data_IF_988658097327
#
_entry.id   IF_988658097327
#
_cell.length_a   1.000
_cell.length_b   1.000
_cell.length_c   1.000
_cell.angle_alpha   90.00
_cell.angle_beta   90.00
_cell.angle_gamma   90.00
#
_symmetry.space_group_name_H-M   'P 1'
#
loop_
_entity.id
_entity.type
_entity.pdbx_description
1 polymer ?
#
# COMPACT_ATOMS: atom_id res chain seq x y z
N UNK A 1 -25.72 -4.18 15.73
CA UNK A 1 -24.94 -5.15 15.38
C UNK A 1 -23.77 -4.35 15.04
N UNK A 2 -22.77 -4.34 15.64
CA UNK A 2 -21.09 -4.17 15.23
C UNK A 2 -20.36 -5.04 14.63
N UNK A 3 -19.70 -4.51 12.97
CA UNK A 3 -18.73 -5.34 12.30
C UNK A 3 -17.44 -4.41 12.79
N UNK A 4 -16.13 -4.93 12.79
CA UNK A 4 -15.08 -4.87 12.91
C UNK A 4 -13.87 -5.29 11.85
N UNK A 5 -13.86 -3.91 10.72
CA UNK A 5 -12.79 -5.42 9.94
C UNK A 5 -11.66 -4.29 9.96
N UNK A 6 -10.44 -4.83 10.09
CA UNK A 6 -9.20 -4.36 9.78
C UNK A 6 -7.88 -5.24 9.25
N UNK A 7 -6.95 -4.44 8.71
CA UNK A 7 -5.79 -5.66 8.38
C UNK A 7 -5.14 -4.83 6.72
N UNK A 8 -3.54 -5.20 6.48
CA UNK A 8 -3.08 -4.76 5.69
C UNK A 8 -3.92 -4.68 4.19
N UNK A 9 -4.91 -5.68 3.89
CA UNK A 9 -5.37 -5.85 2.48
C UNK A 9 -6.42 -5.06 2.55
N UNK A 10 -6.21 -3.74 2.28
CA UNK A 10 -6.93 -2.57 1.98
C UNK A 10 -8.43 -2.98 1.31
N UNK A 11 -7.69 -3.64 -0.20
CA UNK A 11 -8.62 -3.99 -1.10
C UNK A 11 -9.83 -5.18 -0.76
N UNK A 12 -9.33 -6.20 -0.50
CA UNK A 12 -10.43 -7.03 0.27
C UNK A 12 -11.90 -6.70 1.13
N UNK A 13 -10.65 -5.52 2.05
CA UNK A 13 -11.69 -4.53 3.27
C UNK A 13 -12.66 -4.29 2.12
N UNK A 14 -12.38 -3.24 1.62
CA UNK A 14 -13.23 -2.56 0.93
C UNK A 14 -14.26 -3.13 -0.26
N UNK A 15 -13.53 -4.53 -1.20
CA UNK A 15 -14.69 -4.74 -1.80
C UNK A 15 -15.82 -5.46 -0.72
N UNK A 16 -15.38 -6.07 0.62
CA UNK A 16 -16.91 -6.56 1.51
C UNK A 16 -17.08 -5.23 1.81
N UNK A 17 -16.86 -3.81 2.22
CA UNK A 17 -17.41 -3.06 2.54
C UNK A 17 -18.73 -2.82 2.03
N UNK A 18 -18.11 -2.63 0.35
CA UNK A 18 -19.14 -2.38 -1.16
C UNK A 18 -20.21 -3.39 -0.81
N UNK A 19 -19.80 -4.86 -0.90
CA UNK A 19 -20.85 -5.81 -0.60
C UNK A 19 -22.17 -5.32 -0.06
N UNK A 20 -21.80 -5.36 1.70
CA UNK A 20 -22.12 -4.69 2.58
C UNK A 20 -23.24 -3.52 2.39
N UNK A 21 -22.40 -2.77 1.67
CA UNK A 21 -23.24 -1.62 1.24
C UNK A 21 -24.56 -2.05 0.34
N UNK A 22 -23.85 -2.55 -0.72
CA UNK A 22 -24.77 -3.17 -1.79
C UNK A 22 -26.08 -3.80 -1.59
N UNK A 23 -25.99 -4.76 -0.73
CA UNK A 23 -27.28 -6.20 -0.11
C UNK A 23 -27.59 -4.62 1.32
N UNK A 24 -27.09 -4.03 1.23
CA UNK A 24 -28.06 -2.89 2.24
C UNK A 24 -29.09 -1.72 1.57
N UNK A 25 -28.54 -1.38 0.89
CA UNK A 25 -29.07 -0.68 -0.22
C UNK A 25 -29.95 -1.79 -0.95
N UNK A 26 -30.36 -3.03 -1.44
CA UNK A 26 -30.87 -3.59 -2.42
C UNK A 26 -32.27 -3.97 -0.95
N UNK A 27 -31.82 -4.52 0.23
CA UNK A 27 -32.95 -5.10 0.83
C UNK A 27 -33.38 -4.45 2.15
N UNK A 28 -32.75 -3.35 2.16
CA UNK A 28 -33.32 -2.17 3.83
C UNK A 28 -33.66 -1.04 3.25
N UNK A 29 -32.65 -0.38 1.84
CA UNK A 29 -32.72 0.99 2.12
C UNK A 29 -32.69 1.32 0.22
N UNK A 30 -33.33 0.96 -0.86
CA UNK A 30 -33.55 0.89 -1.91
C UNK A 30 -33.09 2.72 -2.42
N UNK A 31 -33.49 3.77 -1.46
CA UNK A 31 -33.17 4.87 -1.50
C UNK A 31 -31.89 5.58 -0.97
N UNK A 32 -30.87 5.02 -0.59
CA UNK A 32 -29.65 5.46 0.49
C UNK A 32 -29.92 6.63 1.13
N UNK A 33 -31.08 6.79 2.19
CA UNK A 33 -30.90 7.42 3.02
C UNK A 33 -30.37 7.26 4.24
N UNK A 34 -30.03 6.10 4.85
CA UNK A 34 -29.75 5.66 6.06
C UNK A 34 -28.36 5.11 6.06
N UNK A 35 -27.92 5.88 5.02
CA UNK A 35 -26.00 5.56 4.94
C UNK A 35 -25.19 6.49 5.01
N UNK A 36 -24.23 6.19 6.31
CA UNK A 36 -23.10 7.20 6.54
C UNK A 36 -21.49 7.08 6.78
N UNK A 37 -20.73 7.86 6.37
CA UNK A 37 -20.06 7.37 6.45
C UNK A 37 -19.08 8.71 7.22
N UNK A 38 -18.40 8.12 8.66
CA UNK A 38 -17.80 9.23 9.78
C UNK A 38 -15.98 8.75 9.38
N UNK A 39 -15.63 9.90 9.43
CA UNK A 39 -14.02 10.17 9.19
C UNK A 39 -13.59 10.06 11.02
N UNK A 40 -13.26 8.58 10.96
CA UNK A 40 -12.59 8.32 12.47
C UNK A 40 -11.58 9.54 13.14
N UNK A 41 -10.94 9.62 11.36
CA UNK A 41 -9.27 10.80 12.42
C UNK A 41 -9.91 12.04 13.21
N UNK A 42 -10.92 12.73 12.43
CA UNK A 42 -11.83 14.14 12.70
C UNK A 42 -12.92 14.02 13.90
N UNK A 43 -13.80 13.16 13.93
CA UNK A 43 -15.05 12.88 14.64
C UNK A 43 -14.97 12.65 15.57
N UNK A 44 -16.23 13.46 16.44
CA UNK A 44 -16.04 12.97 17.87
C UNK A 44 -17.18 12.22 18.59
N UNK A 45 -17.35 12.15 19.94
CA UNK A 45 -18.56 11.39 20.26
C UNK A 45 -20.09 11.74 19.77
N UNK A 46 -20.32 13.03 19.89
CA UNK A 46 -21.56 13.95 19.95
C UNK A 46 -21.86 13.23 18.24
N UNK A 47 -21.05 13.57 17.27
CA UNK A 47 -21.19 13.34 15.80
C UNK A 47 -21.34 11.29 15.29
N UNK A 48 -20.66 10.84 16.23
CA UNK A 48 -21.33 9.34 16.31
C UNK A 48 -22.70 9.17 17.13
N UNK A 49 -22.44 9.88 18.32
CA UNK A 49 -23.83 9.23 18.77
C UNK A 49 -25.06 10.04 18.12
N UNK A 50 -24.52 10.92 17.39
CA UNK A 50 -26.11 11.92 16.20
C UNK A 50 -26.20 10.90 15.31
N UNK A 51 -25.15 10.17 14.68
CA UNK A 51 -25.48 9.23 13.61
C UNK A 51 -25.99 8.20 13.90
N UNK A 52 -25.58 7.39 14.71
CA UNK A 52 -26.16 6.05 15.43
C UNK A 52 -27.37 6.22 15.66
N UNK A 53 -27.86 7.18 16.31
CA UNK A 53 -29.33 7.44 17.41
C UNK A 53 -30.38 8.04 16.29
N UNK A 54 -29.90 9.05 15.63
CA UNK A 54 -31.04 9.75 14.80
C UNK A 54 -31.80 8.99 14.03
N UNK A 55 -32.90 8.92 14.49
CA UNK A 55 -33.82 7.57 14.24
C UNK A 55 -34.21 8.32 12.31
N UNK A 56 -34.16 6.90 11.19
CA UNK A 56 -34.47 7.25 10.30
C UNK A 56 -36.03 7.36 10.49
N UNK A 57 -36.56 8.24 9.67
CA UNK A 57 -37.82 8.39 9.16
C UNK A 57 -38.68 7.09 8.00
N UNK A 58 -37.28 6.64 7.44
CA UNK A 58 -37.64 5.85 5.75
C UNK A 58 -37.20 4.15 5.90
N UNK A 59 -36.07 3.99 7.24
CA UNK A 59 -36.13 2.74 7.04
C UNK A 59 -35.95 1.97 8.66
N UNK A 60 -35.84 1.14 8.84
CA UNK A 60 -35.86 0.26 10.21
C UNK A 60 -34.57 0.17 10.75
N UNK A 61 -33.67 0.11 9.37
CA UNK A 61 -32.19 0.18 10.13
C UNK A 61 -31.02 1.04 9.19
N UNK A 62 -30.17 1.37 10.10
CA UNK A 62 -29.40 2.51 9.28
C UNK A 62 -27.65 1.76 9.19
N UNK A 63 -27.24 2.37 8.20
CA UNK A 63 -25.54 1.84 7.91
C UNK A 63 -24.88 2.63 8.59
N UNK A 64 -23.97 3.10 9.28
CA UNK A 64 -22.66 3.95 9.90
C UNK A 64 -21.52 3.06 9.51
N UNK A 65 -20.69 3.99 8.80
CA UNK A 65 -19.26 2.96 8.68
C UNK A 65 -18.20 4.54 9.41
N UNK A 66 -17.19 3.95 10.02
CA UNK A 66 -16.06 4.68 10.70
C UNK A 66 -15.06 4.15 10.50
N UNK A 67 -14.05 4.97 9.68
CA UNK A 67 -13.14 4.54 9.43
C UNK A 67 -11.63 5.43 9.86
N UNK A 68 -10.69 4.70 10.63
CA UNK A 68 -9.73 5.20 11.17
C UNK A 68 -9.77 5.61 12.19
N UNK A 69 -10.62 5.10 13.13
CA UNK A 69 -11.18 5.47 14.39
C UNK A 69 -9.58 5.68 15.58
N UNK A 70 -8.64 4.57 15.43
CA UNK A 70 -7.41 4.59 16.25
C UNK A 70 -6.25 5.84 15.36
N UNK A 71 -6.60 6.09 14.39
CA UNK A 71 -5.84 7.63 13.94
C UNK A 71 -6.13 8.99 14.81
N UNK A 72 -7.52 9.08 15.32
CA UNK A 72 -7.44 9.60 15.75
C UNK A 72 -6.82 10.89 16.84
N UNK A 73 -6.73 11.90 16.66
CA UNK A 73 -5.71 12.51 17.71
C UNK A 73 -6.13 12.55 19.64
N UNK A 74 -7.71 12.92 19.15
CA UNK A 74 -8.15 12.76 20.72
C UNK A 74 -7.73 11.72 21.21
N UNK A 75 -7.04 10.79 21.75
CA UNK A 75 -6.97 9.83 22.66
C UNK A 75 -7.94 8.97 23.23
N UNK A 76 -8.75 10.25 24.36
CA UNK A 76 -10.02 9.95 24.79
C UNK A 76 -11.28 9.51 24.30
N UNK A 77 -11.46 9.53 22.71
CA UNK A 77 -12.77 9.48 21.93
C UNK A 77 -12.53 7.82 21.71
N UNK A 78 -11.41 7.02 22.08
CA UNK A 78 -11.69 5.57 22.42
C UNK A 78 -12.13 4.98 23.35
N UNK A 79 -11.92 5.70 24.50
CA UNK A 79 -12.56 5.29 25.32
C UNK A 79 -14.56 5.71 25.43
N UNK A 80 -14.34 6.49 25.36
CA UNK A 80 -15.72 7.59 24.78
C UNK A 80 -16.74 6.66 23.91
N UNK A 81 -16.01 6.30 23.21
CA UNK A 81 -16.76 5.40 21.82
C UNK A 81 -16.67 3.91 22.73
N UNK A 82 -15.99 3.23 23.33
CA UNK A 82 -15.88 2.08 24.14
C UNK A 82 -17.11 2.08 25.45
N UNK A 83 -16.97 3.19 25.98
CA UNK A 83 -18.27 3.36 26.85
C UNK A 83 -19.63 3.37 26.13
N UNK A 84 -19.80 4.26 24.91
CA UNK A 84 -21.11 4.48 24.35
C UNK A 84 -21.64 3.22 24.14
N UNK A 85 -20.47 2.39 23.32
CA UNK A 85 -20.95 0.83 22.89
C UNK A 85 -21.33 0.18 23.59
N UNK A 86 -20.67 0.13 25.14
CA UNK A 86 -21.36 -0.79 26.00
C UNK A 86 -22.34 -0.25 26.76
N UNK A 87 -22.63 1.28 26.88
CA UNK A 87 -24.02 1.47 27.65
C UNK A 87 -25.03 1.40 26.88
N UNK A 88 -25.11 1.16 25.35
CA UNK A 88 -26.02 1.28 24.56
C UNK A 88 -26.37 0.07 23.76
N UNK A 89 -25.74 -0.81 24.77
CA UNK A 89 -25.95 -2.43 24.13
C UNK A 89 -26.01 -2.65 22.48
N UNK A 90 -25.18 -1.77 21.52
CA UNK A 90 -25.19 -1.18 20.18
C UNK A 90 -25.57 -2.68 19.28
N UNK A 91 -24.52 -3.90 19.96
CA UNK A 91 -24.46 -5.38 19.73
C UNK A 91 -25.98 -6.15 19.07
N UNK A 92 -26.96 -5.44 20.25
CA UNK A 92 -28.48 -6.19 19.97
C UNK A 92 -29.27 -4.89 19.36
N UNK A 93 -28.73 -3.91 18.94
CA UNK A 93 -29.46 -2.80 17.63
C UNK A 93 -29.95 -3.39 17.10
N UNK A 94 -30.85 -3.21 15.96
CA UNK A 94 -30.97 -3.76 14.35
C UNK A 94 -30.02 -2.79 13.29
N UNK A 95 -29.54 -1.66 14.11
CA UNK A 95 -28.74 -0.87 13.29
C UNK A 95 -26.87 -1.25 12.90
N UNK A 96 -26.44 -1.16 12.35
CA UNK A 96 -25.49 -1.76 11.47
C UNK A 96 -24.29 -0.79 11.67
N UNK A 97 -23.04 -0.87 12.60
CA UNK A 97 -21.83 -0.05 12.90
C UNK A 97 -20.99 -0.90 12.14
N UNK A 98 -20.14 -0.39 11.46
CA UNK A 98 -19.20 -0.81 10.60
C UNK A 98 -17.98 0.06 11.08
N UNK A 99 -17.21 -0.31 11.89
CA UNK A 99 -15.30 -0.24 12.05
C UNK A 99 -14.62 -0.50 10.98
N UNK A 100 -13.41 0.31 10.75
CA UNK A 100 -12.77 -0.28 9.34
C UNK A 100 -11.47 0.75 9.85
N UNK A 101 -10.57 -0.41 9.78
CA UNK A 101 -9.06 0.09 10.25
C UNK A 101 -7.83 -0.05 9.49
N UNK A 102 -7.68 0.37 8.46
CA UNK A 102 -6.71 -0.71 7.47
C UNK A 102 -5.11 -0.07 8.19
N UNK A 103 -5.26 0.81 8.77
CA UNK A 103 -3.53 0.87 9.27
C UNK A 103 -3.86 -0.10 10.72
N UNK A 104 -4.13 -1.05 11.10
CA UNK A 104 -4.04 -1.76 11.95
C UNK A 104 -3.64 -3.55 11.85
N UNK A 105 -2.89 -4.19 11.99
CA UNK A 105 -2.24 -5.32 11.54
C UNK A 105 -1.80 -6.66 12.78
N UNK A 106 -1.89 -7.28 12.46
CA UNK A 106 -1.07 -8.54 13.27
C UNK A 106 0.00 -9.21 12.69
N UNK A 107 1.30 -8.45 13.67
CA UNK A 107 2.50 -8.84 13.62
C UNK A 107 2.81 -10.01 14.85
N UNK A 108 2.97 -11.07 14.64
CA UNK A 108 3.24 -12.23 15.68
C UNK A 108 2.64 -12.66 16.99
N UNK A 109 1.07 -12.14 16.42
CA UNK A 109 0.23 -12.39 17.30
C UNK A 109 -0.40 -11.04 18.28
N UNK A 110 0.86 -10.16 17.38
CA UNK A 110 0.43 -8.55 18.35
C UNK A 110 -0.27 -7.69 17.60
N UNK A 111 -1.14 -6.98 17.76
CA UNK A 111 -1.73 -5.88 17.19
C UNK A 111 -1.30 -4.98 17.34
N UNK A 112 -0.47 -3.96 15.42
CA UNK A 112 0.43 -3.14 15.64
C UNK A 112 0.08 -1.84 14.82
N UNK A 113 -0.19 -0.29 15.13
CA UNK A 113 -0.16 0.86 14.27
C UNK A 113 0.74 0.57 12.92
N UNK A 114 0.12 0.53 11.69
CA UNK A 114 1.16 0.77 10.22
C UNK A 114 1.76 1.78 10.63
N UNK A 115 2.83 2.25 10.31
CA UNK A 115 3.40 3.11 10.15
C UNK A 115 3.31 3.83 8.94
N UNK A 116 3.25 4.63 8.27
CA UNK A 116 3.69 5.50 6.59
C UNK A 116 4.94 5.41 6.57
N UNK A 117 5.44 4.97 5.07
CA UNK A 117 6.67 5.27 4.90
C UNK A 117 7.32 4.23 5.46
N UNK A 118 7.42 3.40 5.86
CA UNK A 118 8.27 2.51 6.43
C UNK A 118 9.24 2.50 7.21
N UNK A 119 9.00 3.72 7.99
CA UNK A 119 9.33 3.72 9.81
C UNK A 119 8.77 2.59 10.74
N UNK A 120 8.96 2.46 11.82
CA UNK A 120 8.71 1.22 12.27
C UNK A 120 7.25 1.59 12.99
N UNK A 121 6.79 -0.25 13.03
CA UNK A 121 5.49 0.25 13.33
C UNK A 121 5.12 0.06 14.95
N UNK A 122 4.12 0.56 15.36
CA UNK A 122 4.07 0.96 16.56
C UNK A 122 3.20 0.16 17.61
N UNK A 123 3.46 -0.30 18.64
CA UNK A 123 2.32 -1.23 19.01
C UNK A 123 0.94 -0.20 19.59
N UNK A 124 -0.07 -0.50 20.16
CA UNK A 124 -1.43 -0.14 20.42
C UNK A 124 -1.27 0.70 22.19
N UNK A 125 -1.43 1.24 22.11
CA UNK A 125 -1.33 2.46 23.96
C UNK A 125 -2.74 1.95 24.41
N UNK A 126 -2.25 2.30 25.85
CA UNK A 126 -3.97 1.09 26.48
C UNK A 126 -5.16 1.53 26.32
N UNK A 127 -5.58 2.35 25.62
CA UNK A 127 -6.47 2.72 25.41
C UNK A 127 -7.37 1.79 23.62
N UNK A 128 -6.27 2.26 23.33
CA UNK A 128 -6.38 1.60 21.81
C UNK A 128 -6.68 0.24 22.35
N UNK A 129 -5.69 -0.27 22.73
CA UNK A 129 -6.09 -1.71 23.01
C UNK A 129 -7.14 -2.20 23.84
N UNK A 130 -7.85 -1.54 24.91
CA UNK A 130 -9.04 -1.82 25.35
C UNK A 130 -10.43 -1.88 24.02
N UNK A 131 -10.12 -0.67 23.44
CA UNK A 131 -11.42 -0.83 22.21
C UNK A 131 -11.31 -1.41 21.54
N UNK A 132 -10.03 -2.34 20.98
CA UNK A 132 -9.66 -3.17 20.08
C UNK A 132 -9.93 -4.76 20.47
N UNK A 133 -9.64 -4.57 22.36
CA UNK A 133 -10.15 -6.33 22.64
C UNK A 133 -11.69 -6.03 22.09
N UNK A 134 -12.47 -5.45 22.78
CA UNK A 134 -13.96 -5.10 23.04
C UNK A 134 -14.40 -5.68 21.39
N UNK A 135 -13.83 -5.10 20.32
CA UNK A 135 -14.92 -5.09 18.93
C UNK A 135 -13.72 -6.37 18.47
N UNK A 136 -12.76 -6.96 18.94
CA UNK A 136 -12.52 -7.99 18.33
C UNK A 136 -13.55 -9.30 19.00
N UNK A 137 -13.96 -8.93 20.14
CA UNK A 137 -14.69 -10.14 20.63
C UNK A 137 -16.17 -10.09 20.14
N UNK A 138 -16.58 -8.93 18.90
CA UNK A 138 -17.79 -8.69 18.28
C UNK A 138 -18.20 -9.77 17.73
N UNK A 139 -19.46 -10.56 17.41
CA UNK A 139 -20.07 -11.45 16.33
C UNK A 139 -19.28 -11.48 14.49
N UNK A 140 -19.18 -10.12 14.19
CA UNK A 140 -18.73 -10.09 12.87
C UNK A 140 -17.59 -9.21 12.87
N UNK A 141 -16.24 -9.68 13.28
CA UNK A 141 -14.75 -9.22 13.34
C UNK A 141 -14.17 -10.22 12.25
N UNK A 142 -13.44 -9.71 11.47
CA UNK A 142 -12.36 -9.99 10.26
C UNK A 142 -11.45 -9.36 10.11
N UNK A 143 -9.77 -10.29 10.27
CA UNK A 143 -8.63 -9.59 9.87
C UNK A 143 -8.49 -10.05 8.35
N UNK A 144 -8.10 -8.76 7.51
CA UNK A 144 -7.98 -8.47 6.33
C UNK A 144 -6.11 -8.68 5.96
N UNK A 145 -5.45 -9.93 6.12
CA UNK A 145 -4.13 -10.04 5.64
C UNK A 145 -3.75 -10.07 4.10
N UNK A 146 -2.16 -9.44 4.16
CA UNK A 146 -2.13 -9.44 2.91
C UNK A 146 -2.16 -10.74 2.16
N UNK A 147 -2.49 -11.30 0.98
CA UNK A 147 -2.69 -12.77 -0.04
C UNK A 147 -0.92 -13.04 -0.06
N UNK A 148 -0.46 -14.13 0.36
CA UNK A 148 0.31 -14.90 0.25
C UNK A 148 0.39 -15.17 -1.73
N UNK A 149 1.74 -14.89 -2.05
CA UNK A 149 1.91 -15.41 -3.64
C UNK A 149 0.84 -16.67 -4.24
N UNK A 150 0.60 -17.39 -3.70
CA UNK A 150 -0.22 -18.50 -4.03
C UNK A 150 -1.85 -18.13 -3.91
N UNK A 151 -1.86 -17.59 -2.76
CA UNK A 151 -3.64 -16.74 -2.58
C UNK A 151 -3.80 -16.04 -3.42
N UNK A 152 -2.82 -14.82 -4.31
CA UNK A 152 -3.23 -13.98 -4.69
C UNK A 152 -3.03 -14.42 -6.54
N UNK A 153 -2.32 -15.30 -6.38
CA UNK A 153 -2.30 -15.97 -8.01
C UNK A 153 -4.25 -16.61 -8.45
N UNK A 154 -4.18 -17.29 -7.22
CA UNK A 154 -5.71 -18.02 -7.20
C UNK A 154 -6.49 -17.12 -7.51
N UNK A 155 -6.55 -15.58 -6.63
CA UNK A 155 -7.70 -14.61 -6.59
C UNK A 155 -7.97 -14.49 -7.97
N UNK A 156 -6.48 -13.60 -8.72
CA UNK A 156 -6.39 -13.44 -10.33
C UNK A 156 -7.13 -14.24 -11.13
N UNK A 157 -6.96 -15.45 -11.33
CA UNK A 157 -7.48 -16.53 -11.71
C UNK A 157 -9.23 -16.46 -11.44
N UNK A 158 -9.77 -16.72 -10.08
CA UNK A 158 -11.26 -16.54 -9.66
C UNK A 158 -11.53 -15.22 -10.35
N UNK A 159 -11.10 -14.01 -10.13
CA UNK A 159 -11.43 -12.85 -10.32
C UNK A 159 -11.45 -12.39 -11.90
N UNK A 160 -10.49 -12.88 -13.16
CA UNK A 160 -10.94 -13.26 -14.44
C UNK A 160 -12.00 -13.93 -14.69
N UNK A 161 -12.04 -15.59 -14.05
CA UNK A 161 -13.47 -16.17 -14.32
C UNK A 161 -14.53 -15.46 -14.39
N UNK A 162 -14.43 -14.87 -12.77
CA UNK A 162 -15.81 -14.21 -12.42
C UNK A 162 -16.36 -13.13 -13.61
N UNK A 163 -15.34 -12.31 -14.27
CA UNK A 163 -16.04 -11.62 -15.32
C UNK A 163 -15.61 -12.18 -17.28
N UNK A 164 -15.90 -13.27 -16.81
CA UNK A 164 -16.51 -14.32 -18.17
C UNK A 164 -14.91 -14.84 -18.85
N UNK A 165 -13.60 -14.44 -18.44
CA UNK A 165 -12.61 -14.67 -18.80
C UNK A 165 -11.54 -15.90 -18.85
N UNK A 166 -10.57 -16.35 -19.16
CA UNK A 166 -9.67 -16.93 -18.57
C UNK A 166 -8.42 -16.64 -18.76
N UNK A 167 -7.45 -16.98 -17.59
CA UNK A 167 -5.80 -16.72 -17.83
C UNK A 167 -4.83 -17.79 -17.93
N UNK A 168 -3.63 -17.85 -18.19
CA UNK A 168 -2.50 -18.62 -18.36
C UNK A 168 -1.84 -18.61 -16.97
N UNK A 169 -1.46 -19.59 -16.35
CA UNK A 169 -0.39 -19.57 -15.10
C UNK A 169 0.51 -18.28 -15.65
N UNK A 170 1.45 -18.78 -16.89
CA UNK A 170 2.49 -17.61 -17.39
C UNK A 170 2.16 -16.10 -17.05
N UNK A 171 1.01 -15.61 -17.94
CA UNK A 171 0.52 -14.49 -17.59
C UNK A 171 -0.01 -13.97 -16.27
N UNK A 172 -0.69 -15.20 -15.48
CA UNK A 172 -0.71 -14.66 -13.83
C UNK A 172 0.68 -13.98 -13.15
N UNK A 173 1.94 -14.93 -13.24
CA UNK A 173 2.85 -14.24 -12.72
C UNK A 173 3.43 -13.14 -13.34
N UNK A 174 3.35 -12.86 -14.39
CA UNK A 174 3.40 -12.02 -15.06
C UNK A 174 2.82 -10.73 -14.68
N UNK A 175 1.24 -10.50 -14.69
CA UNK A 175 0.57 -9.58 -13.95
C UNK A 175 1.37 -9.43 -12.36
N UNK A 176 0.87 -9.84 -11.81
CA UNK A 176 1.95 -10.21 -10.37
C UNK A 176 3.10 -9.31 -9.99
N UNK A 177 4.33 -9.94 -11.04
CA UNK A 177 5.28 -8.84 -11.38
C UNK A 177 5.02 -7.15 -11.91
N UNK A 178 4.27 -7.36 -13.03
CA UNK A 178 3.80 -5.50 -13.42
C UNK A 178 3.20 -4.96 -12.46
N UNK A 179 2.39 -5.47 -11.21
CA UNK A 179 1.80 -4.68 -10.58
C UNK A 179 2.43 -4.67 -9.10
N UNK A 180 3.50 -4.65 -9.28
CA UNK A 180 4.27 -5.11 -7.68
C UNK A 180 3.11 -6.02 -6.60
N UNK A 181 2.26 -7.03 -6.87
CA UNK A 181 1.67 -7.47 -5.96
C UNK A 181 0.36 -6.82 -5.80
N UNK A 182 0.31 -5.34 -5.97
CA UNK A 182 -0.70 -4.66 -5.70
C UNK A 182 -2.45 -5.15 -6.28
N UNK A 183 -3.05 -5.45 -5.56
CA UNK A 183 -4.38 -5.86 -5.63
C UNK A 183 -5.15 -4.72 -6.36
N UNK A 184 -5.36 -3.50 -6.33
CA UNK A 184 -5.86 -2.01 -6.87
C UNK A 184 -5.27 -2.49 -8.52
N UNK A 185 -4.20 -2.32 -8.44
CA UNK A 185 -3.46 -2.22 -9.74
C UNK A 185 -3.91 -3.44 -10.90
N UNK A 186 -3.76 -4.80 -10.10
CA UNK A 186 -4.12 -6.36 -10.64
C UNK A 186 -5.39 -5.88 -11.15
N UNK A 187 -6.24 -5.29 -10.60
CA UNK A 187 -7.54 -5.25 -10.59
C UNK A 187 -7.93 -4.53 -11.67
N UNK A 188 -7.53 -3.35 -11.94
CA UNK A 188 -7.54 -2.28 -12.75
C UNK A 188 -6.81 -3.06 -14.09
N UNK A 189 -5.63 -3.66 -13.99
CA UNK A 189 -5.22 -4.50 -15.28
C UNK A 189 -5.91 -5.88 -15.62
N UNK A 190 -6.72 -6.54 -14.65
CA UNK A 190 -7.50 -7.61 -14.73
C UNK A 190 -9.22 -6.87 -15.94
N UNK A 191 -9.56 -5.64 -15.20
CA UNK A 191 -10.25 -5.22 -16.18
C UNK A 191 -10.45 -4.63 -17.29
N UNK A 192 -8.84 -3.67 -17.90
CA UNK A 192 -8.40 -3.76 -19.05
C UNK A 192 -8.64 -4.88 -20.15
N UNK A 193 -7.35 -6.22 -19.50
CA UNK A 193 -7.31 -7.39 -20.15
C UNK A 193 -8.73 -8.07 -20.98
N UNK A 194 -9.45 -7.90 -20.08
CA UNK A 194 -11.04 -8.69 -19.95
C UNK A 194 -12.01 -7.46 -21.54
N UNK A 195 -11.38 -6.36 -21.19
CA UNK A 195 -12.29 -5.17 -22.19
C UNK A 195 -11.49 -5.36 -23.20
N UNK A 196 -10.10 -5.69 -23.50
CA UNK A 196 -9.30 -6.13 -24.70
C UNK A 196 -9.58 -6.94 -25.47
N UNK A 197 -10.13 -7.97 -24.49
CA UNK A 197 -9.95 -9.46 -24.81
C UNK A 197 -10.87 -10.31 -24.58
N UNK A 198 -12.60 -10.04 -24.56
CA UNK A 198 -13.46 -10.54 -24.05
C UNK A 198 -13.77 -12.18 -24.62
N UNK A 199 -14.08 -12.81 -23.64
CA UNK A 199 -14.68 -14.24 -23.72
C UNK A 199 -13.00 -15.05 -24.40
N UNK A 200 -12.01 -14.99 -24.56
CA UNK A 200 -10.68 -15.83 -24.66
C UNK A 200 -9.67 -15.59 -23.57
N UNK A 201 -8.72 -16.70 -23.67
CA UNK A 201 -7.72 -16.81 -23.13
C UNK A 201 -6.84 -15.57 -22.73
N UNK A 202 -6.41 -15.05 -22.17
CA UNK A 202 -5.19 -14.11 -21.27
C UNK A 202 -3.78 -14.66 -21.30
N UNK A 203 -3.17 -14.72 -22.66
CA UNK A 203 -2.07 -15.31 -22.54
C UNK A 203 -0.76 -13.66 -22.03
N UNK A 204 0.91 -14.25 -21.72
CA UNK A 204 2.06 -13.41 -21.41
C UNK A 204 1.96 -12.09 -22.38
N UNK A 205 1.59 -12.53 -23.88
CA UNK A 205 2.11 -11.47 -25.06
C UNK A 205 0.62 -10.58 -24.36
N UNK A 206 -0.22 -10.73 -23.81
CA UNK A 206 -1.60 -9.42 -24.02
C UNK A 206 -1.09 -8.67 -22.56
N UNK A 207 -0.45 -9.22 -21.26
CA UNK A 207 0.33 -8.65 -20.58
C UNK A 207 0.81 -7.03 -21.14
N UNK A 208 2.22 -7.94 -22.18
CA UNK A 208 3.29 -6.49 -22.91
C UNK A 208 2.98 -5.64 -23.38
N UNK A 209 1.21 -5.93 -23.70
CA UNK A 209 0.55 -5.10 -24.52
C UNK A 209 -0.43 -4.22 -23.93
N UNK A 210 -1.05 -4.71 -23.02
CA UNK A 210 -2.27 -4.11 -22.36
C UNK A 210 -1.35 -3.12 -20.90
N UNK A 211 -0.53 -3.98 -20.28
CA UNK A 211 -0.59 -3.77 -18.98
C UNK A 211 0.72 -2.75 -18.79
N UNK A 212 0.76 -1.27 -18.70
CA UNK A 212 1.43 -0.58 -18.05
C UNK A 212 2.18 -1.41 -17.10
N UNK A 213 3.58 -0.74 -16.63
CA UNK A 213 4.20 -1.17 -15.72
C UNK A 213 3.99 -0.76 -14.32
N UNK A 214 4.12 -1.13 -13.28
CA UNK A 214 3.75 -0.25 -12.34
C UNK A 214 5.10 1.19 -12.30
N UNK A 215 4.75 2.25 -11.76
CA UNK A 215 5.63 3.22 -12.06
C UNK A 215 6.28 2.93 -11.03
N UNK A 216 6.70 2.01 -9.94
CA UNK A 216 7.06 1.59 -9.23
C UNK A 216 8.23 0.39 -9.66
N UNK A 217 7.79 -0.60 -10.44
CA UNK A 217 8.62 -1.24 -10.83
C UNK A 217 9.60 -0.54 -12.21
N UNK A 218 8.97 0.18 -12.73
CA UNK A 218 10.19 0.86 -13.49
C UNK A 218 10.91 2.08 -13.05
N UNK A 219 10.76 2.92 -11.44
CA UNK A 219 12.29 3.56 -11.31
C UNK A 219 12.57 2.45 -10.48
N UNK A 220 12.39 1.16 -9.82
CA UNK A 220 13.55 0.17 -9.08
C UNK A 220 14.37 -0.54 -10.39
N UNK A 221 13.66 -0.82 -11.47
CA UNK A 221 14.19 -1.25 -12.83
C UNK A 221 15.63 -0.11 -13.06
N UNK A 222 15.61 0.89 -13.13
CA UNK A 222 16.16 2.08 -13.02
C UNK A 222 17.23 2.42 -12.04
N UNK A 223 17.31 2.39 -11.09
CA UNK A 223 17.96 1.85 -9.75
C UNK A 223 18.81 1.00 -9.72
N UNK A 224 18.25 -0.07 -10.29
CA UNK A 224 19.08 -1.64 -10.45
C UNK A 224 19.67 -1.40 -11.35
N UNK A 225 19.37 -0.67 -12.91
CA UNK A 225 20.27 -0.61 -14.03
C UNK A 225 21.67 -0.11 -13.66
N UNK A 226 21.33 0.99 -12.86
CA UNK A 226 22.81 1.96 -12.37
C UNK A 226 23.42 1.08 -11.00
N UNK A 227 22.58 0.66 -10.74
CA UNK A 227 23.22 0.09 -9.34
C UNK A 227 24.27 -1.50 -10.19
N UNK A 228 24.34 -1.99 -10.95
CA UNK A 228 24.86 -2.76 -11.66
C UNK A 228 25.91 -2.60 -12.96
N UNK A 229 25.99 -0.94 -12.66
CA UNK A 229 26.60 0.02 -14.20
C UNK A 229 26.26 -0.43 -15.60
N UNK A 230 24.62 -1.05 -15.31
CA UNK A 230 24.44 -0.94 -17.47
C UNK A 230 23.99 0.15 -17.71
N UNK A 231 24.69 1.86 -17.36
CA UNK A 231 24.21 2.77 -18.35
C UNK A 231 23.38 2.92 -19.66
N UNK A 232 23.80 1.76 -20.83
CA UNK A 232 22.62 1.71 -22.09
C UNK A 232 21.47 1.42 -21.36
N UNK A 233 21.35 0.51 -20.85
CA UNK A 233 19.75 0.18 -20.03
C UNK A 233 19.15 1.47 -19.26
N UNK A 234 19.98 2.07 -18.22
CA UNK A 234 19.79 3.20 -17.04
C UNK A 234 19.25 4.37 -18.04
N UNK A 235 19.64 4.85 -19.02
CA UNK A 235 19.58 6.00 -19.73
C UNK A 235 18.38 5.34 -21.12
N UNK A 236 17.59 4.09 -21.38
CA UNK A 236 16.60 3.89 -21.58
C UNK A 236 15.55 3.72 -20.90
N UNK A 237 15.45 3.07 -19.60
CA UNK A 237 14.57 3.53 -19.04
C UNK A 237 14.40 5.01 -18.33
N UNK A 238 15.23 5.34 -18.09
CA UNK A 238 15.33 6.97 -17.11
C UNK A 238 14.22 7.87 -18.02
N UNK A 239 14.58 7.70 -19.97
CA UNK A 239 13.74 8.02 -21.12
C UNK A 239 12.27 7.42 -20.76
N UNK A 240 12.23 6.32 -21.13
CA UNK A 240 10.70 5.79 -20.26
C UNK A 240 9.78 6.41 -19.40
N UNK A 241 11.01 7.12 -17.67
CA UNK A 241 10.22 7.52 -17.02
C UNK A 241 9.85 8.96 -17.24
N UNK A 242 10.39 9.62 -18.51
CA UNK A 242 10.15 11.15 -18.29
C UNK A 242 9.19 10.96 -19.09
N UNK A 243 8.75 9.73 -20.06
CA UNK A 243 7.72 9.86 -21.01
C UNK A 243 6.25 8.86 -20.46
N UNK A 244 5.92 8.77 -18.72
CA UNK A 244 5.12 8.94 -18.18
C UNK A 244 5.36 9.94 -16.87
N UNK A 245 5.47 11.46 -17.25
CA UNK A 245 5.91 12.00 -16.21
C UNK A 245 5.98 11.96 -14.47
N UNK A 246 7.23 11.56 -14.87
CA UNK A 246 7.46 11.43 -13.28
C UNK A 246 8.05 12.44 -13.17
N UNK A 247 8.08 12.77 -11.92
CA UNK A 247 8.44 13.65 -10.95
C UNK A 247 10.01 13.81 -10.81
N UNK A 248 10.37 14.43 -11.40
CA UNK A 248 11.76 14.76 -11.27
C UNK A 248 12.37 14.83 -9.69
N UNK A 249 11.66 15.27 -8.43
CA UNK A 249 12.06 14.67 -7.22
C UNK A 249 11.38 13.45 -6.86
N UNK A 250 10.89 12.71 -7.24
CA UNK A 250 10.39 11.40 -6.97
C UNK A 250 11.78 10.52 -7.65
N UNK A 251 12.14 10.83 -8.43
CA UNK A 251 13.96 10.27 -9.45
C UNK A 251 14.54 10.42 -8.61
N UNK A 252 14.90 12.09 -8.04
CA UNK A 252 16.12 11.99 -7.51
C UNK A 252 15.98 11.07 -6.22
N UNK A 253 15.12 11.48 -5.48
CA UNK A 253 14.38 10.77 -4.10
C UNK A 253 15.47 8.98 -4.46
N UNK A 254 14.99 8.55 -5.22
CA UNK A 254 14.91 6.89 -5.53
C UNK A 254 15.89 6.22 -5.99
N UNK A 255 16.91 7.36 -6.68
CA UNK A 255 18.83 7.33 -7.25
C UNK A 255 19.23 7.61 -5.56
N UNK A 256 19.16 8.72 -4.92
CA UNK A 256 19.61 8.72 -3.53
C UNK A 256 19.27 7.92 -2.54
N UNK A 257 18.36 6.99 -2.41
CA UNK A 257 17.81 6.03 -1.50
C UNK A 257 18.39 5.35 -2.09
N UNK A 258 18.58 4.70 -3.69
CA UNK A 258 19.54 3.27 -3.52
C UNK A 258 21.47 3.59 -3.25
N UNK A 259 21.61 5.06 -3.94
CA UNK A 259 23.32 4.82 -3.54
C UNK A 259 23.47 5.11 -1.94
N UNK A 260 22.52 5.25 -1.58
CA UNK A 260 22.19 5.78 0.12
C UNK A 260 22.73 4.09 0.72
N UNK A 261 21.51 2.92 0.27
CA UNK A 261 21.45 1.99 0.63
C UNK A 261 22.82 1.36 0.19
N UNK A 262 23.66 1.11 -1.00
CA UNK A 262 24.96 0.80 -1.18
C UNK A 262 25.87 1.01 -0.81
N UNK A 263 25.94 2.56 -0.28
CA UNK A 263 27.14 2.87 0.47
C UNK A 263 26.80 2.59 2.15
N UNK A 264 25.72 2.17 2.66
CA UNK A 264 25.53 1.95 4.03
C UNK A 264 25.56 0.17 4.49
N UNK A 265 25.66 -0.91 3.00
CA UNK A 265 25.77 -1.77 2.77
C UNK A 265 27.73 -2.00 2.64
N UNK A 266 27.92 -1.03 2.17
CA UNK A 266 29.12 -1.28 1.64
C UNK A 266 30.19 -1.20 2.83
N UNK A 267 29.94 -0.05 3.86
CA UNK A 267 30.80 0.08 5.02
C UNK A 267 30.17 -0.50 5.95
N UNK A 268 29.11 -1.60 5.97
CA UNK A 268 29.06 -2.70 6.84
C UNK A 268 29.77 -3.91 6.28
N UNK A 269 29.89 -3.87 5.25
CA UNK A 269 30.72 -5.26 4.72
C UNK A 269 32.14 -5.20 5.22
N UNK A 270 33.15 -3.74 4.89
CA UNK A 270 34.00 -3.29 5.40
C UNK A 270 34.43 -3.39 6.42
N UNK A 271 33.41 -3.24 7.30
CA UNK A 271 33.69 -3.42 8.67
C UNK A 271 33.71 -5.13 9.34
N UNK A 272 33.39 -6.12 8.43
CA UNK A 272 32.92 -7.66 8.62
C UNK A 272 31.84 -7.74 9.44
N UNK A 273 30.82 -6.88 9.11
CA UNK A 273 29.38 -7.74 9.47
C UNK A 273 28.86 -8.62 8.36
N UNK A 274 28.71 -9.35 9.26
CA UNK A 274 27.62 -10.52 8.32
C UNK A 274 26.63 -10.03 7.17
N UNK A 275 26.56 -10.44 6.15
CA UNK A 275 25.70 -10.27 4.88
C UNK A 275 24.12 -10.54 5.23
N UNK A 276 24.08 -11.47 6.31
CA UNK A 276 22.42 -11.79 6.75
C UNK A 276 22.13 -11.15 7.84
N UNK A 277 22.79 -10.20 8.20
CA UNK A 277 22.75 -9.02 9.64
C UNK A 277 22.51 -7.99 9.02
N UNK A 278 22.97 -7.41 8.47
CA UNK A 278 23.01 -5.76 7.62
C UNK A 278 21.56 -5.94 7.24
N UNK A 279 21.10 -6.94 6.11
CA UNK A 279 19.55 -6.14 5.95
C UNK A 279 18.27 -5.61 6.88
N UNK A 280 18.19 -6.65 7.80
CA UNK A 280 17.50 -6.13 9.29
C UNK A 280 17.98 -4.98 9.83
N UNK A 281 19.29 -4.69 9.84
CA UNK A 281 19.55 -3.59 10.92
C UNK A 281 19.81 -2.01 10.31
N UNK A 282 19.24 -2.35 9.09
CA UNK A 282 19.19 -1.43 8.17
C UNK A 282 17.75 -0.84 7.65
N UNK A 283 16.93 -2.01 7.87
CA UNK A 283 15.22 -1.94 8.07
C UNK A 283 15.13 -2.29 6.52
N UNK A 284 15.62 -2.95 5.63
CA UNK A 284 15.77 -3.15 4.08
C UNK A 284 15.08 -4.67 4.00
N UNK A 285 14.74 -4.94 3.13
CA UNK A 285 13.71 -5.67 2.96
C UNK A 285 14.68 -6.84 2.49
N UNK A 286 14.42 -7.76 2.61
CA UNK A 286 15.37 -9.39 2.55
C UNK A 286 16.17 -9.17 1.28
N UNK A 287 15.38 -9.20 -0.17
CA UNK A 287 15.20 -8.83 -1.81
C UNK A 287 16.07 -7.75 -1.79
N UNK A 288 15.67 -6.31 -1.28
CA UNK A 288 16.77 -5.48 -1.90
C UNK A 288 18.16 -5.04 -1.00
N UNK A 289 18.06 -5.80 0.27
CA UNK A 289 19.49 -6.19 0.81
C UNK A 289 20.67 -7.10 0.52
N UNK A 290 19.68 -8.27 -0.12
CA UNK A 290 20.64 -8.85 -1.31
C UNK A 290 21.04 -8.73 -2.80
N UNK A 291 20.15 -7.78 -3.08
CA UNK A 291 20.33 -7.06 -4.61
C UNK A 291 21.86 -6.02 -4.46
N UNK A 292 21.00 -5.28 -3.46
CA UNK A 292 21.77 -3.95 -3.35
C UNK A 292 23.70 -4.48 -2.97
N UNK A 293 23.67 -5.69 -2.07
CA UNK A 293 24.97 -5.56 -1.43
C UNK A 293 25.83 -6.44 -2.89
N UNK A 294 25.10 -6.68 -3.58
CA UNK A 294 25.64 -7.46 -4.90
C UNK A 294 26.30 -6.37 -5.66
N UNK A 295 25.42 -4.83 -5.67
CA UNK A 295 25.76 -4.02 -6.41
C UNK A 295 27.27 -3.30 -5.82
N UNK A 296 26.93 -3.46 -4.49
CA UNK A 296 28.63 -3.23 -3.80
C UNK A 296 29.65 -3.69 -4.65
N UNK A 297 30.30 -5.01 -4.72
CA UNK A 297 31.07 -5.01 -5.99
C UNK A 297 31.37 -3.96 -7.03
N UNK A 298 30.47 -3.23 -7.21
CA UNK A 298 31.13 -2.04 -8.47
C UNK A 298 31.25 -0.70 -8.11
N UNK A 299 31.60 -0.30 -6.68
CA UNK A 299 31.54 0.72 -6.70
C UNK A 299 32.43 0.89 -5.27
N UNK A 300 33.76 1.82 -5.30
CA UNK A 300 34.48 2.32 -3.93
C UNK A 300 33.64 3.07 -3.44
N UNK A 301 33.82 3.63 -2.00
CA UNK A 301 33.12 4.73 -1.02
C UNK A 301 33.43 5.86 -1.37
N UNK A 302 34.71 6.08 -2.41
CA UNK A 302 35.04 7.30 -2.75
C UNK A 302 33.55 7.54 -3.91
N UNK A 303 33.56 6.62 -5.05
CA UNK A 303 32.36 6.79 -5.95
C UNK A 303 30.97 7.23 -5.26
N UNK A 304 30.64 6.13 -4.41
CA UNK A 304 29.28 6.38 -3.75
C UNK A 304 29.19 7.72 -3.01
N UNK A 305 30.25 8.35 -2.28
CA UNK A 305 30.25 9.58 -1.84
C UNK A 305 30.00 10.81 -2.91
N UNK A 306 30.88 10.59 -3.93
CA UNK A 306 31.23 11.51 -4.93
C UNK A 306 29.48 11.34 -5.88
N UNK A 307 29.11 10.03 -6.00
CA UNK A 307 27.34 10.34 -6.71
C UNK A 307 26.27 10.78 -5.72
N UNK A 308 26.79 10.74 -4.56
CA UNK A 308 25.86 11.05 -3.79
C UNK A 308 25.77 12.75 -3.43
N UNK A 309 26.70 12.76 -3.80
CA UNK A 309 26.86 14.79 -3.73
C UNK A 309 26.32 15.08 -5.04
N UNK A 310 26.87 14.75 -5.97
CA UNK A 310 26.57 14.85 -7.70
C UNK A 310 25.18 15.24 -7.44
N UNK A 311 24.48 14.10 -7.10
CA UNK A 311 22.78 14.19 -6.97
C UNK A 311 22.09 15.38 -6.66
N UNK A 312 22.50 15.61 -4.71
CA UNK A 312 22.63 16.59 -4.31
C UNK A 312 22.96 17.82 -4.34
N UNK A 313 23.81 17.97 -5.32
CA UNK A 313 24.23 19.42 -6.54
C UNK A 313 23.38 19.26 -7.31
N UNK A 314 22.90 18.66 -8.00
CA UNK A 314 21.70 18.50 -9.08
C UNK A 314 20.22 18.80 -8.42
N UNK A 315 19.75 18.30 -7.56
CA UNK A 315 18.46 19.05 -6.83
C UNK A 315 18.52 20.45 -6.16
N UNK A 316 19.88 20.79 -5.66
CA UNK A 316 20.35 22.39 -5.61
C UNK A 316 20.24 23.25 -6.92
N UNK A 317 20.89 22.68 -7.87
CA UNK A 317 21.18 23.54 -8.98
C UNK A 317 19.67 23.95 -9.97
N UNK A 318 18.69 22.27 -9.55
CA UNK A 318 17.54 22.93 -10.27
C UNK A 318 16.21 23.27 -9.15
N UNK A 319 16.57 23.22 -8.29
CA UNK A 319 15.61 24.46 -7.59
C UNK A 319 16.02 26.04 -7.19
N UNK A 320 17.13 25.90 -8.02
CA UNK A 320 17.97 27.65 -7.81
C UNK A 320 17.80 28.17 -9.72
N UNK A 321 16.76 27.23 -10.44
CA UNK A 321 17.03 27.36 -11.99
C UNK A 321 18.24 27.23 -12.81
N UNK A 322 19.25 27.19 -12.29
CA UNK A 322 20.34 27.08 -12.63
C UNK A 322 20.74 25.79 -13.98
N UNK A 323 19.86 24.70 -13.79
CA UNK A 323 20.28 23.91 -14.72
C UNK A 323 18.63 22.97 -14.76
N UNK A 324 18.59 22.81 -16.38
CA UNK A 324 17.40 21.59 -16.47
C UNK A 324 17.86 20.25 -15.75
N UNK A 325 16.90 19.78 -15.13
CA UNK A 325 16.93 18.33 -14.26
C UNK A 325 17.08 17.33 -14.74
N UNK A 326 16.57 17.33 -16.11
CA UNK A 326 16.46 15.92 -17.16
C UNK A 326 17.66 15.87 -17.58
N UNK A 327 18.42 17.32 -18.11
CA UNK A 327 20.11 17.31 -18.88
C UNK A 327 21.15 17.07 -17.59
N UNK A 328 20.57 17.63 -16.28
CA UNK A 328 21.82 17.22 -15.52
C UNK A 328 21.93 15.48 -14.84
N UNK A 329 21.28 14.86 -15.19
CA UNK A 329 20.53 14.06 -14.72
C UNK A 329 21.05 12.60 -15.44
N UNK A 330 20.80 13.00 -16.64
CA UNK A 330 21.42 12.44 -18.60
C UNK A 330 22.84 11.98 -18.21
N UNK A 331 23.68 13.66 -17.83
CA UNK A 331 24.94 14.09 -18.17
C UNK A 331 25.65 13.40 -16.57
N UNK A 332 25.00 13.09 -15.36
CA UNK A 332 25.43 12.61 -14.37
C UNK A 332 25.53 11.34 -14.66
N UNK A 333 24.44 10.96 -15.08
CA UNK A 333 24.82 9.24 -15.35
C UNK A 333 26.05 8.51 -16.48
N UNK A 334 25.78 9.59 -17.74
CA UNK A 334 26.93 9.12 -18.53
C UNK A 334 28.08 8.96 -18.26
N UNK A 335 28.24 9.96 -16.84
CA UNK A 335 29.49 9.95 -16.26
C UNK A 335 30.12 8.98 -15.17
N UNK A 336 29.07 8.63 -14.56
CA UNK A 336 29.02 6.86 -13.60
C UNK A 336 29.53 5.77 -14.10
#
# INVERSE_FOLDING_TARGET
MIIFFYGDNNFKAKQKINELKTKFFQEIDPNEHSFNVLDGVMVDLTEISQTVNTGSLFTKKRLTLIENIFANKKVSILEELLNYLQKNNLEKSDDILVLYEPKLKNQKGKIVKVSPNGEKDSPLNAKEKKLFEFLSQQKFTQEFKPLTPAELSGWIKTEVEKRGGTIKSAAVTELINYSNNDLWQINNEIEKLINYKPATEIASSDIEKICSPAIDDNIFALTDALGNKNKPLALKILEDQYHLDVANEYLLAMLLRQFKIILQLKVSLNNGESPSKIGPSLGLHPYVAQKSANQTKYFTLAQLRRISSELTHLDYLNKTGQTDFRTGLNLLIAKM
#
